data_IF_924251135398
#
_entry.id   IF_924251135398
#
_cell.length_a   1.000
_cell.length_b   1.000
_cell.length_c   1.000
_cell.angle_alpha   90.00
_cell.angle_beta   90.00
_cell.angle_gamma   90.00
#
_symmetry.space_group_name_H-M   'P 1'
#
loop_
_entity.id
_entity.type
_entity.pdbx_description
1 polymer ?
#
# COMPACT_ATOMS: atom_id res chain seq x y z
N UNK A 1 16.56 -17.62 -22.04
CA UNK A 1 16.09 -18.71 -20.47
C UNK A 1 16.46 -17.20 -19.25
N UNK A 2 16.55 -16.36 -19.31
CA UNK A 2 16.98 -15.52 -18.34
C UNK A 2 15.48 -14.70 -17.53
N UNK A 3 14.68 -14.72 -18.24
CA UNK A 3 13.38 -14.03 -18.35
C UNK A 3 12.39 -13.97 -16.84
N UNK A 4 12.02 -15.55 -16.98
CA UNK A 4 11.25 -15.76 -16.19
C UNK A 4 12.07 -15.84 -14.12
N UNK A 5 13.31 -15.97 -14.28
CA UNK A 5 14.49 -15.99 -13.06
C UNK A 5 14.19 -14.60 -13.15
N UNK A 6 14.10 -13.26 -13.36
CA UNK A 6 14.25 -11.77 -13.43
C UNK A 6 13.20 -11.02 -12.78
N UNK A 7 11.99 -12.37 -13.66
CA UNK A 7 10.53 -12.15 -13.31
C UNK A 7 9.94 -12.63 -11.50
N UNK A 8 10.72 -13.64 -10.78
CA UNK A 8 10.60 -13.62 -9.61
C UNK A 8 11.39 -13.38 -8.67
N UNK A 9 12.81 -12.42 -9.25
CA UNK A 9 13.13 -12.06 -8.33
C UNK A 9 12.90 -10.69 -8.48
N UNK A 10 11.87 -10.24 -8.95
CA UNK A 10 11.12 -8.78 -8.64
C UNK A 10 10.01 -8.91 -7.93
N UNK A 11 9.42 -10.24 -8.00
CA UNK A 11 8.36 -10.47 -6.57
C UNK A 11 8.69 -11.02 -5.22
N UNK A 12 10.26 -10.46 -5.01
CA UNK A 12 10.76 -10.76 -3.80
C UNK A 12 11.54 -9.78 -3.10
N UNK A 13 10.97 -8.31 -3.78
CA UNK A 13 11.72 -7.07 -3.63
C UNK A 13 10.54 -6.52 -2.34
N UNK A 14 11.16 -6.26 -1.29
CA UNK A 14 10.02 -5.68 -0.28
C UNK A 14 8.96 -4.62 -1.00
N UNK A 15 9.55 -3.05 -1.77
CA UNK A 15 8.87 -2.63 -2.33
C UNK A 15 7.40 -3.46 -3.22
N UNK A 16 7.70 -4.21 -4.12
CA UNK A 16 6.50 -5.08 -4.60
C UNK A 16 5.47 -5.51 -3.89
N UNK A 17 5.63 -6.37 -2.75
CA UNK A 17 5.10 -6.32 -1.67
C UNK A 17 4.44 -5.66 -0.92
N UNK A 18 4.74 -4.53 -0.52
CA UNK A 18 3.94 -3.12 -0.32
C UNK A 18 3.30 -2.19 -1.08
N UNK A 19 3.50 -2.26 -2.65
CA UNK A 19 2.96 -2.20 -4.23
C UNK A 19 1.75 -3.02 -4.06
N UNK A 20 1.89 -4.31 -3.59
CA UNK A 20 0.48 -5.30 -4.02
C UNK A 20 -0.51 -4.95 -2.61
N UNK A 21 0.11 -4.57 -1.50
CA UNK A 21 -0.92 -4.38 -0.24
C UNK A 21 -1.40 -2.86 -0.68
N UNK A 22 -0.73 -1.79 -0.74
CA UNK A 22 -1.38 -0.49 -1.12
C UNK A 22 -2.23 -0.87 -1.86
N UNK A 23 -1.97 -1.44 -3.24
CA UNK A 23 -2.96 -1.59 -3.95
C UNK A 23 -4.35 -2.59 -3.63
N UNK A 24 -3.99 -3.37 -2.85
CA UNK A 24 -5.40 -4.68 -2.75
C UNK A 24 -6.15 -3.27 -1.25
N UNK A 25 -5.76 -2.25 -0.62
CA UNK A 25 -6.23 -1.40 0.21
C UNK A 25 -7.09 -0.47 -0.78
N UNK A 26 -6.29 0.44 -1.80
CA UNK A 26 -6.89 1.01 -1.81
C UNK A 26 -8.25 0.58 -3.25
N UNK A 27 -7.96 -0.55 -3.89
CA UNK A 27 -9.31 -1.23 -4.36
C UNK A 27 -10.50 -1.63 -3.43
N UNK A 28 -10.08 -2.57 -2.33
CA UNK A 28 -10.94 -2.16 -1.54
C UNK A 28 -11.72 -1.51 -1.00
N UNK A 29 -11.21 -0.36 -0.64
CA UNK A 29 -11.49 1.35 -0.51
C UNK A 29 -12.53 1.92 -1.26
N UNK A 30 -12.03 1.48 -2.45
CA UNK A 30 -12.37 2.39 -4.06
C UNK A 30 -14.09 1.03 -4.08
N UNK A 31 -14.15 -0.29 -3.74
CA UNK A 31 -15.52 -0.81 -4.68
C UNK A 31 -16.38 -0.45 -3.97
N UNK A 32 -17.17 0.01 -2.99
CA UNK A 32 -18.17 0.42 -2.40
C UNK A 32 -18.28 1.71 -3.33
N UNK A 33 -17.73 2.54 -3.72
CA UNK A 33 -18.02 3.10 -4.89
C UNK A 33 -18.56 3.00 -6.23
N UNK A 34 -18.70 1.92 -6.47
CA UNK A 34 -19.05 1.13 -7.78
C UNK A 34 -20.40 0.26 -7.78
N UNK A 35 -20.75 0.04 -6.36
CA UNK A 35 -21.87 -0.61 -6.05
C UNK A 35 -22.97 0.31 -5.95
N UNK A 36 -24.15 0.47 -6.42
CA UNK A 36 -25.06 1.49 -6.36
C UNK A 36 -25.48 1.20 -5.57
N UNK A 37 -26.13 0.14 -4.49
CA UNK A 37 -26.67 0.28 -3.08
C UNK A 37 -25.95 0.78 -2.27
N UNK A 38 -24.38 0.96 -2.26
CA UNK A 38 -23.77 1.37 -0.97
C UNK A 38 -23.25 2.83 -1.43
N UNK A 39 -23.17 3.57 -3.13
CA UNK A 39 -23.09 4.76 -3.20
C UNK A 39 -23.09 6.03 -2.31
N UNK A 40 -24.63 5.61 -2.48
CA UNK A 40 -25.32 6.89 -1.76
C UNK A 40 -25.02 7.01 0.06
N UNK A 41 -24.34 5.65 0.41
CA UNK A 41 -23.53 5.52 1.91
C UNK A 41 -22.04 6.24 1.73
N UNK A 42 -20.96 5.52 0.73
CA UNK A 42 -19.69 6.16 0.23
C UNK A 42 -19.91 7.87 0.42
N UNK A 43 -20.88 8.57 -0.58
CA UNK A 43 -20.61 10.05 -0.77
C UNK A 43 -20.77 10.55 0.45
N UNK A 44 -22.08 10.15 1.43
CA UNK A 44 -22.27 10.41 2.77
C UNK A 44 -21.42 10.61 3.24
N UNK A 45 -20.48 9.74 3.76
CA UNK A 45 -19.43 9.77 4.49
C UNK A 45 -18.12 10.25 3.86
N UNK A 46 -18.12 10.77 2.32
CA UNK A 46 -17.00 10.72 1.82
C UNK A 46 -15.89 9.74 1.93
N UNK A 47 -15.81 9.56 1.57
CA UNK A 47 -15.06 7.84 1.19
C UNK A 47 -13.97 7.79 0.35
N UNK A 48 -14.13 9.03 -0.94
CA UNK A 48 -13.10 9.72 -1.30
C UNK A 48 -11.45 10.02 -0.36
N UNK A 49 -12.25 10.42 0.96
CA UNK A 49 -10.98 10.71 1.55
C UNK A 49 -10.46 10.03 2.29
N UNK A 50 -11.09 8.76 2.46
CA UNK A 50 -10.63 7.32 3.05
C UNK A 50 -9.44 6.42 1.81
N UNK A 51 -9.65 6.94 0.20
CA UNK A 51 -9.16 6.47 -0.56
C UNK A 51 -7.50 7.06 -0.78
N UNK A 52 -7.97 8.64 -0.55
CA UNK A 52 -6.90 9.90 -0.55
C UNK A 52 -5.84 9.37 0.78
N UNK A 53 -6.30 9.25 1.62
CA UNK A 53 -5.40 9.01 2.87
C UNK A 53 -4.59 8.01 2.69
N UNK A 54 -5.29 6.38 2.28
CA UNK A 54 -4.62 5.25 2.26
C UNK A 54 -3.97 5.81 1.02
N UNK A 55 -3.76 6.48 0.05
CA UNK A 55 -2.79 6.41 -1.09
C UNK A 55 -1.37 7.55 -0.02
N UNK A 56 -2.19 8.47 0.48
CA UNK A 56 -0.96 9.14 1.46
C UNK A 56 -0.05 8.36 2.51
N UNK A 57 -0.57 7.67 3.32
CA UNK A 57 -0.27 6.81 4.54
C UNK A 57 0.95 5.77 3.85
N UNK A 58 0.47 5.20 2.29
CA UNK A 58 0.82 4.42 1.89
C UNK A 58 2.13 5.05 0.97
N UNK A 59 2.99 5.56 1.85
CA UNK A 59 4.67 5.74 0.94
C UNK A 59 5.75 5.16 1.19
N UNK A 60 6.27 4.56 0.74
CA UNK A 60 7.26 3.72 0.32
C UNK A 60 8.43 4.00 1.84
N UNK A 61 8.66 5.71 1.57
CA UNK A 61 9.62 6.41 2.28
C UNK A 61 9.67 5.60 3.72
N UNK A 62 8.28 5.77 4.73
CA UNK A 62 7.97 5.66 6.11
C UNK A 62 8.26 3.97 6.25
N UNK A 63 8.16 3.05 5.39
CA UNK A 63 8.95 1.66 5.57
C UNK A 63 10.29 1.55 5.77
N UNK A 64 11.16 2.15 5.02
CA UNK A 64 12.61 2.65 4.79
C UNK A 64 13.25 3.23 5.89
N UNK A 65 12.78 3.95 6.20
CA UNK A 65 13.12 5.09 7.41
C UNK A 65 13.26 4.65 8.96
N UNK A 66 11.77 3.45 8.87
CA UNK A 66 11.50 2.87 10.20
C UNK A 66 12.38 1.72 10.14
N UNK A 67 12.73 0.70 9.22
CA UNK A 67 13.97 -0.28 9.32
C UNK A 67 15.53 0.16 9.86
N UNK A 68 15.77 1.63 8.96
CA UNK A 68 17.08 2.21 9.26
C UNK A 68 17.25 2.59 10.31
N UNK A 69 16.12 3.35 11.08
CA UNK A 69 16.41 4.00 12.58
C UNK A 69 16.25 3.02 13.62
N UNK A 70 15.36 1.65 13.44
CA UNK A 70 15.54 0.49 14.09
C UNK A 70 16.80 -0.22 14.35
N UNK A 71 17.54 -0.33 13.15
CA UNK A 71 19.07 -0.41 13.42
C UNK A 71 19.92 0.19 14.04
N UNK A 72 19.78 1.99 13.89
CA UNK A 72 20.35 2.83 14.32
C UNK A 72 20.17 2.75 16.32
N UNK A 73 19.23 2.36 16.72
CA UNK A 73 18.68 2.05 18.14
C UNK A 73 19.71 0.98 18.58
N UNK A 74 19.27 -0.24 17.58
CA UNK A 74 20.03 -1.44 18.14
C UNK A 74 21.57 -1.37 18.43
N UNK A 75 22.00 -0.78 17.46
CA UNK A 75 23.65 -0.36 17.17
C UNK A 75 23.96 0.63 18.45
N UNK A 76 23.36 1.25 19.04
CA UNK A 76 23.54 1.80 20.29
C UNK A 76 23.17 1.73 21.25
N UNK A 77 22.60 0.97 21.43
CA UNK A 77 22.27 0.35 23.19
C UNK A 77 23.32 -1.29 23.15
#
# INVERSE_FOLDING_TARGET
RHRLWRFFLWFRRFQTKFALKAAMIATLLSLPAFVEDWNPTFRMFRGEWAVITALVVMTPTVGGSNSTSVYRILGTV
#
